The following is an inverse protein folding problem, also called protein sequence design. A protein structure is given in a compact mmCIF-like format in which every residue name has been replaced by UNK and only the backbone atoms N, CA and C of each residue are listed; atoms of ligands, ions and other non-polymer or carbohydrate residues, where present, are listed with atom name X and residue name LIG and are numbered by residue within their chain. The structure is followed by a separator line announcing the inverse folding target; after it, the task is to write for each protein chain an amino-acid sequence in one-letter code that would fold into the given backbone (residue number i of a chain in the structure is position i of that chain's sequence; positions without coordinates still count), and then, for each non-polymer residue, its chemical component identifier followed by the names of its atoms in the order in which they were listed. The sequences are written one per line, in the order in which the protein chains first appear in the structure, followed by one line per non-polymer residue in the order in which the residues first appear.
data_IF_464798353073
#
_entry.id   IF_464798353073
#
_cell.length_a   1.000
_cell.length_b   1.000
_cell.length_c   1.000
_cell.angle_alpha   90.00
_cell.angle_beta   90.00
_cell.angle_gamma   90.00
#
_symmetry.space_group_name_H-M   'P 1'
#
loop_
_entity.id
_entity.type
_entity.pdbx_description
1 polymer ?
#
# COMPACT_ATOMS: atom_id res chain seq x y z
N UNK A 1 0.10 -16.24 10.94
CA UNK A 1 -0.11 -16.52 9.18
C UNK A 1 1.29 -16.07 8.86
N UNK A 2 2.07 -16.61 7.96
CA UNK A 2 3.38 -16.84 7.48
C UNK A 2 2.80 -16.90 5.61
N UNK A 3 2.22 -15.80 5.17
CA UNK A 3 1.72 -16.07 4.19
C UNK A 3 2.33 -15.38 2.74
N UNK A 4 2.80 -13.74 3.12
CA UNK A 4 3.57 -12.65 2.58
C UNK A 4 4.91 -13.75 1.89
N UNK A 5 5.97 -14.20 3.15
CA UNK A 5 6.79 -14.78 2.20
C UNK A 5 7.05 -15.58 1.63
N UNK A 6 5.83 -16.62 1.65
CA UNK A 6 5.80 -17.45 0.81
C UNK A 6 5.78 -17.12 -0.69
N UNK A 7 4.54 -16.25 -0.82
CA UNK A 7 4.00 -15.54 -1.78
C UNK A 7 5.84 -14.53 -2.79
N UNK A 8 5.95 -13.79 -1.64
CA UNK A 8 7.67 -12.99 -2.04
C UNK A 8 8.32 -14.54 -2.86
N UNK A 9 8.82 -15.00 -2.07
CA UNK A 9 9.38 -16.25 -2.88
C UNK A 9 9.24 -17.21 -4.45
N UNK A 10 7.92 -16.65 -4.86
CA UNK A 10 7.25 -17.39 -5.65
C UNK A 10 7.39 -15.86 -6.81
N UNK A 11 7.44 -14.75 -5.99
CA UNK A 11 7.28 -13.55 -7.04
C UNK A 11 8.66 -13.10 -7.64
N UNK A 12 9.49 -13.39 -6.72
CA UNK A 12 11.02 -13.14 -6.66
C UNK A 12 11.61 -14.47 -8.01
N UNK A 13 11.18 -15.79 -8.03
CA UNK A 13 11.45 -17.13 -8.45
C UNK A 13 11.07 -16.95 -9.67
N UNK A 14 10.02 -16.66 -9.95
CA UNK A 14 9.42 -16.76 -11.22
C UNK A 14 8.97 -15.90 -12.38
N UNK A 15 9.83 -14.94 -13.00
CA UNK A 15 9.52 -14.00 -13.81
C UNK A 15 8.65 -14.17 -15.22
N UNK A 16 6.77 -14.08 -14.40
CA UNK A 16 5.83 -14.66 -15.26
C UNK A 16 5.31 -13.11 -15.05
N UNK A 17 4.60 -13.02 -16.08
CA UNK A 17 3.47 -11.61 -15.91
C UNK A 17 2.17 -12.19 -14.65
N UNK A 18 1.71 -11.51 -14.25
CA UNK A 18 0.75 -12.33 -13.40
C UNK A 18 -0.61 -11.37 -13.50
N UNK A 19 -1.73 -12.47 -13.80
CA UNK A 19 -2.44 -10.96 -14.54
C UNK A 19 -3.38 -10.71 -13.61
N UNK A 20 -4.06 -9.54 -13.35
CA UNK A 20 -4.71 -8.66 -12.60
C UNK A 20 -5.85 -9.29 -11.97
N UNK A 21 -6.36 -9.99 -12.71
CA UNK A 21 -7.78 -11.00 -11.96
C UNK A 21 -7.23 -12.08 -11.11
N UNK A 22 -6.00 -12.62 -11.25
CA UNK A 22 -5.59 -13.23 -9.84
C UNK A 22 -5.20 -12.64 -8.58
N UNK A 23 -4.97 -11.44 -9.09
CA UNK A 23 -4.60 -10.31 -7.69
C UNK A 23 -6.29 -9.78 -7.03
N UNK A 24 -6.88 -9.98 -7.67
CA UNK A 24 -8.36 -9.43 -7.40
C UNK A 24 -9.39 -10.71 -6.79
N UNK A 25 -8.71 -11.70 -7.37
CA UNK A 25 -9.58 -12.94 -6.46
C UNK A 25 -8.43 -13.15 -5.26
N UNK A 26 -7.01 -13.02 -5.11
CA UNK A 26 -6.46 -13.57 -4.34
C UNK A 26 -6.73 -11.93 -2.98
N UNK A 27 -7.06 -11.00 -3.46
CA UNK A 27 -7.98 -9.79 -2.71
C UNK A 27 -9.12 -10.15 -2.15
N UNK A 28 -9.73 -10.85 -2.72
CA UNK A 28 -11.08 -11.29 -2.59
C UNK A 28 -11.19 -12.06 -1.27
N UNK A 29 -10.43 -13.37 -1.29
CA UNK A 29 -10.53 -14.59 -0.16
C UNK A 29 -9.59 -13.69 1.06
N UNK A 30 -8.60 -12.70 1.09
CA UNK A 30 -8.25 -12.25 2.45
C UNK A 30 -9.28 -10.90 2.57
N UNK A 31 -10.13 -10.47 1.78
CA UNK A 31 -11.10 -9.49 2.69
C UNK A 31 -12.23 -10.41 3.18
N UNK A 32 -13.01 -11.26 2.16
CA UNK A 32 -13.65 -12.72 3.39
C UNK A 32 -12.83 -12.86 4.58
N UNK A 33 -11.44 -13.41 4.67
CA UNK A 33 -11.04 -13.46 5.71
C UNK A 33 -11.11 -12.86 6.72
N UNK A 34 -10.65 -11.22 6.51
CA UNK A 34 -10.42 -10.29 7.47
C UNK A 34 -11.97 -10.19 8.20
N UNK A 35 -13.02 -10.22 7.18
CA UNK A 35 -13.99 -9.58 7.81
C UNK A 35 -15.05 -10.82 7.93
N UNK A 36 -14.40 -12.00 7.88
CA UNK A 36 -15.10 -13.35 8.30
C UNK A 36 -16.72 -13.49 7.48
N UNK A 37 -16.65 -12.93 6.04
CA UNK A 37 -17.42 -13.07 5.18
C UNK A 37 -18.74 -11.91 5.33
N UNK A 38 -18.73 -11.01 6.10
CA UNK A 38 -19.24 -9.63 6.57
C UNK A 38 -18.75 -8.99 4.99
N UNK A 39 -19.16 -7.75 5.57
CA UNK A 39 -19.44 -6.59 4.61
C UNK A 39 -17.92 -5.66 4.94
N UNK A 40 -17.32 -5.61 4.30
CA UNK A 40 -16.47 -4.18 4.64
C UNK A 40 -16.50 -3.63 5.29
N UNK A 41 -15.91 -3.14 6.74
CA UNK A 41 -16.40 -1.76 7.03
C UNK A 41 -15.23 -0.54 6.81
N UNK A 42 -14.13 -1.07 6.00
CA UNK A 42 -13.18 0.54 5.90
C UNK A 42 -12.82 -0.09 4.81
N UNK A 43 -12.06 0.89 3.61
CA UNK A 43 -11.57 0.44 2.73
C UNK A 43 -10.72 0.25 2.15
N UNK A 44 -10.14 -0.90 1.93
CA UNK A 44 -9.15 -1.55 1.51
C UNK A 44 -7.99 -1.09 1.44
N UNK A 45 -7.70 0.25 0.48
CA UNK A 45 -6.61 1.01 0.16
C UNK A 45 -6.33 1.74 1.52
N UNK A 46 -7.30 1.99 2.42
CA UNK A 46 -6.93 2.09 4.19
C UNK A 46 -6.29 1.60 5.29
N UNK A 47 -6.76 -0.07 5.04
CA UNK A 47 -5.77 -1.25 5.38
C UNK A 47 -4.50 -1.56 4.72
N UNK A 48 -4.24 -1.23 3.68
CA UNK A 48 -2.95 -1.22 3.26
C UNK A 48 -2.12 0.05 3.72
N UNK A 49 -2.27 0.98 4.29
CA UNK A 49 -1.35 2.33 4.97
C UNK A 49 -0.74 1.52 6.14
N UNK A 50 0.28 1.87 6.30
CA UNK A 50 0.78 1.96 7.72
C UNK A 50 0.49 2.27 8.92
N UNK A 51 0.97 1.77 10.01
CA UNK A 51 0.00 1.94 11.40
C UNK A 51 0.13 3.32 10.96
N UNK A 52 1.50 4.11 11.42
CA UNK A 52 2.20 5.51 11.32
C UNK A 52 0.69 6.35 10.69
N UNK A 53 0.18 6.01 9.44
CA UNK A 53 -0.64 7.02 8.86
C UNK A 53 -2.27 6.22 8.65
N UNK A 54 -2.04 5.12 10.13
CA UNK A 54 -3.58 5.17 10.59
C UNK A 54 -4.38 3.99 9.67
N UNK A 55 -3.27 3.32 9.11
CA UNK A 55 -3.96 1.88 8.99
C UNK A 55 -3.37 0.96 9.13
N UNK A 56 -3.59 -0.73 8.86
CA UNK A 56 -3.31 -1.55 9.92
C UNK A 56 -2.08 -2.39 9.22
N UNK A 57 -1.09 -2.06 7.98
CA UNK A 57 -0.23 -2.25 7.18
C UNK A 57 -0.45 -3.93 6.78
N UNK A 58 -1.86 -4.06 6.05
CA UNK A 58 -1.81 -5.10 5.54
C UNK A 58 -1.10 -5.18 4.24
N UNK A 59 -0.97 -6.61 3.93
CA UNK A 59 -0.09 -6.41 2.57
C UNK A 59 -0.95 -5.95 1.22
N UNK A 60 -0.29 -5.53 0.56
CA UNK A 60 -0.96 -5.51 -1.24
C UNK A 60 0.03 -6.14 -1.53
N UNK A 61 -0.27 -7.84 -2.23
CA UNK A 61 0.69 -9.00 -3.12
C UNK A 61 0.67 -8.24 -4.08
N UNK A 62 -0.38 -6.89 -4.60
CA UNK A 62 0.24 -6.43 -6.25
C UNK A 62 1.59 -5.95 -6.11
N UNK A 63 1.21 -4.62 -5.33
CA UNK A 63 2.72 -3.72 -5.09
C UNK A 63 3.57 -4.35 -4.60
N UNK A 64 3.98 -5.91 -3.67
CA UNK A 64 4.93 -6.76 -3.17
C UNK A 64 5.72 -6.95 -4.63
N UNK A 65 4.78 -8.13 -5.12
CA UNK A 65 4.58 -8.08 -7.14
C UNK A 65 5.55 -7.44 -7.26
N UNK A 66 5.41 -6.15 -7.99
CA UNK A 66 6.01 -5.14 -8.46
C UNK A 66 7.12 -4.80 -7.50
N UNK A 67 7.36 -5.11 -6.27
CA UNK A 67 8.46 -4.62 -6.16
C UNK A 67 9.52 -5.34 -6.03
N UNK A 68 8.95 -6.98 -6.15
CA UNK A 68 10.27 -8.09 -6.55
C UNK A 68 10.74 -7.84 -7.63
N UNK A 69 9.70 -7.29 -8.60
CA UNK A 69 10.66 -7.16 -10.05
C UNK A 69 11.15 -5.89 -10.38
N UNK A 70 10.93 -4.84 -9.36
CA UNK A 70 11.84 -3.44 -9.60
C UNK A 70 13.30 -3.89 -9.11
N UNK A 71 13.18 -4.99 -7.99
CA UNK A 71 14.70 -5.41 -7.90
C UNK A 71 15.49 -5.89 -9.17
N UNK A 72 14.47 -6.72 -9.50
CA UNK A 72 15.23 -7.08 -10.95
C UNK A 72 15.68 -5.68 -11.92
N UNK A 73 14.49 -4.93 -12.17
CA UNK A 73 14.85 -3.79 -13.21
C UNK A 73 15.91 -3.11 -12.66
N UNK A 74 16.45 -2.96 -11.17
CA UNK A 74 17.65 -2.68 -10.96
C UNK A 74 19.13 -3.17 -11.68
N UNK A 75 18.80 -4.28 -11.22
CA UNK A 75 20.02 -4.57 -11.60
C UNK A 75 19.95 -4.98 -13.82
N UNK A 76 19.25 -4.62 -13.98
CA UNK A 76 18.78 -4.29 -15.76
C UNK A 76 19.82 -3.43 -15.98
N UNK A 77 19.31 -2.26 -15.16
CA UNK A 77 19.94 -0.59 -14.83
C UNK A 77 21.54 -0.85 -15.03
N UNK A 78 21.88 -1.26 -13.95
CA UNK A 78 23.64 -1.37 -13.49
C UNK A 78 23.84 -2.27 -14.86
N UNK A 79 23.37 -3.12 -15.83
CA UNK A 79 24.02 -4.00 -16.44
C UNK A 79 24.38 -2.67 -17.78
N UNK A 80 25.63 -1.98 -17.77
CA UNK A 80 26.16 -1.32 -18.76
C UNK A 80 27.18 -1.78 -19.75
N UNK A 81 27.10 -1.86 -20.75
CA UNK A 81 28.60 -2.60 -21.30
C UNK A 81 29.47 -1.95 -21.09
N UNK A 82 30.37 -3.14 -21.12
CA UNK A 82 32.28 -2.39 -20.47
C UNK A 82 32.11 -2.22 -18.71
N UNK A 83 31.48 -2.47 -18.01
CA UNK A 83 31.68 -2.90 -16.65
C UNK A 83 32.04 -4.54 -16.47
N UNK A 84 32.70 -4.59 -15.40
CA UNK A 84 33.26 -5.95 -15.04
C UNK A 84 31.94 -6.53 -14.02
N UNK A 85 30.77 -7.60 -15.29
CA UNK A 85 29.85 -8.67 -14.47
C UNK A 85 30.60 -9.19 -13.66
N UNK A 86 31.56 -9.47 -12.95
CA UNK A 86 32.06 -10.48 -12.02
C UNK A 86 31.09 -10.36 -10.54
N UNK A 87 30.16 -9.15 -10.41
CA UNK A 87 29.85 -8.95 -8.78
C UNK A 87 28.49 -9.57 -9.41
N UNK A 88 27.85 -9.17 -10.66
CA UNK A 88 26.38 -9.58 -10.97
C UNK A 88 26.02 -10.93 -10.95
N UNK A 89 24.74 -11.55 -10.65
CA UNK A 89 24.02 -12.58 -10.92
C UNK A 89 24.01 -13.03 -11.78
N UNK A 90 24.36 -14.50 -12.51
CA UNK A 90 24.54 -15.33 -13.42
C UNK A 90 23.27 -15.07 -14.45
N UNK A 91 22.05 -15.02 -14.34
CA UNK A 91 20.74 -14.84 -14.76
C UNK A 91 20.92 -13.93 -15.57
N UNK A 92 21.31 -12.32 -14.96
CA UNK A 92 21.54 -11.05 -15.63
C UNK A 92 22.21 -11.21 -17.19
N UNK A 93 23.28 -12.11 -17.19
CA UNK A 93 24.38 -12.40 -18.17
C UNK A 93 23.43 -13.02 -19.04
N UNK A 94 22.49 -14.25 -18.72
CA UNK A 94 21.74 -14.79 -19.90
C UNK A 94 20.85 -14.01 -20.62
N UNK A 95 20.25 -12.92 -19.92
CA UNK A 95 19.47 -11.72 -20.16
C UNK A 95 20.02 -11.48 -21.51
N UNK A 96 21.47 -10.65 -21.12
CA UNK A 96 21.86 -9.31 -21.61
C UNK A 96 22.56 -10.10 -23.00
N UNK A 97 23.01 -11.22 -22.87
CA UNK A 97 23.20 -11.97 -24.05
C UNK A 97 22.46 -12.27 -25.62
N UNK A 98 20.76 -12.30 -24.30
CA UNK A 98 19.74 -12.63 -25.48
C UNK A 98 19.47 -11.77 -26.36
N UNK A 99 19.86 -10.33 -25.95
CA UNK A 99 19.47 -9.11 -26.38
C UNK A 99 20.59 -8.77 -27.52
N UNK A 100 20.34 -9.36 -28.87
CA UNK A 100 21.43 -9.10 -29.66
C UNK A 100 21.62 -7.66 -30.89
N UNK A 101 20.78 -7.15 -30.55
CA UNK A 101 20.75 -5.53 -31.38
C UNK A 101 20.16 -4.17 -30.03
N UNK A 102 20.00 -4.42 -28.83
CA UNK A 102 19.77 -3.52 -28.06
C UNK A 102 20.28 -4.31 -26.51
N UNK A 103 20.07 -3.28 -25.42
CA UNK A 103 20.73 -3.35 -24.21
C UNK A 103 19.85 -3.32 -23.13
N UNK A 104 19.87 -4.37 -22.19
CA UNK A 104 18.40 -4.15 -21.06
C UNK A 104 18.15 -3.12 -20.64
N UNK A 105 19.62 -1.87 -19.92
CA UNK A 105 19.04 -0.22 -19.94
C UNK A 105 18.12 0.34 -21.01
N UNK A 106 18.57 0.25 -22.24
CA UNK A 106 17.61 0.65 -23.48
C UNK A 106 16.27 0.21 -23.42
N UNK A 107 15.74 -1.15 -23.09
CA UNK A 107 14.85 -1.68 -23.31
C UNK A 107 13.87 -0.98 -21.96
N UNK A 108 14.38 -0.85 -20.92
CA UNK A 108 12.92 0.08 -19.85
C UNK A 108 13.34 1.45 -20.32
N UNK A 109 13.65 2.05 -20.63
CA UNK A 109 14.06 3.59 -21.63
C UNK A 109 13.23 3.95 -22.62
N UNK A 110 12.67 2.98 -23.49
CA UNK A 110 12.17 3.10 -24.81
C UNK A 110 11.33 3.13 -24.92
N UNK A 111 10.94 4.65 -25.53
CA UNK A 111 9.87 5.35 -25.40
C UNK A 111 8.56 4.06 -26.94
N UNK A 112 9.44 3.52 -27.24
CA UNK A 112 8.29 3.36 -28.69
C UNK A 112 7.84 1.56 -27.90
N UNK A 113 6.89 0.88 -28.79
CA UNK A 113 6.44 0.15 -29.26
C UNK A 113 7.81 -1.34 -29.60
N UNK A 114 8.92 -1.21 -28.94
CA UNK A 114 10.14 -1.54 -29.97
C UNK A 114 9.96 -2.94 -30.78
N UNK A 115 9.75 -2.90 -31.72
CA UNK A 115 9.67 -4.55 -32.83
C UNK A 115 10.22 -5.81 -32.20
N UNK A 116 8.92 -6.26 -31.59
CA UNK A 116 9.59 -7.67 -31.06
C UNK A 116 10.49 -8.44 -31.07
N UNK A 117 11.10 -7.97 -32.75
CA UNK A 117 11.80 -8.98 -33.01
C UNK A 117 13.29 -9.04 -32.35
N UNK A 118 13.54 -8.21 -31.73
CA UNK A 118 14.98 -7.95 -30.59
C UNK A 118 15.22 -9.15 -29.54
N UNK A 119 13.83 -9.28 -29.23
CA UNK A 119 13.56 -10.01 -27.92
C UNK A 119 12.92 -11.15 -27.74
N UNK A 120 12.26 -11.69 -29.02
CA UNK A 120 10.79 -12.08 -29.06
C UNK A 120 11.18 -13.82 -28.69
N UNK A 121 12.45 -14.25 -28.58
CA UNK A 121 12.65 -15.68 -28.69
C UNK A 121 12.90 -15.71 -26.85
N UNK A 122 12.91 -14.52 -26.10
CA UNK A 122 13.28 -14.82 -24.41
C UNK A 122 11.81 -14.58 -23.82
N UNK A 123 11.48 -15.58 -23.18
CA UNK A 123 10.07 -15.22 -22.76
C UNK A 123 9.81 -14.27 -21.39
N UNK A 124 10.99 -14.67 -20.60
CA UNK A 124 11.29 -13.59 -19.77
C UNK A 124 11.28 -12.24 -19.85
N UNK A 125 12.03 -11.74 -20.48
CA UNK A 125 12.48 -10.52 -20.86
C UNK A 125 10.93 -10.32 -21.78
N UNK A 126 10.02 -10.58 -22.48
CA UNK A 126 8.83 -10.40 -22.48
C UNK A 126 7.77 -9.96 -21.58
N UNK A 127 8.03 -10.90 -20.15
CA UNK A 127 7.30 -10.38 -19.33
C UNK A 127 7.44 -9.50 -18.31
N UNK A 128 8.93 -9.27 -18.21
CA UNK A 128 9.29 -8.14 -17.43
C UNK A 128 9.18 -7.30 -18.04
N UNK A 129 8.69 -7.03 -19.33
CA UNK A 129 8.81 -6.06 -20.51
C UNK A 129 7.09 -5.72 -19.67
N UNK A 130 6.26 -6.02 -19.70
CA UNK A 130 5.01 -6.58 -19.39
C UNK A 130 4.34 -5.86 -18.57
N UNK A 131 5.45 -6.36 -17.08
CA UNK A 131 5.37 -6.02 -15.60
C UNK A 131 5.79 -4.58 -15.55
N UNK A 132 7.22 -4.00 -16.67
CA UNK A 132 7.40 -2.60 -16.43
C UNK A 132 6.53 -1.89 -16.85
N UNK A 133 5.57 -2.18 -17.91
CA UNK A 133 4.52 -1.40 -18.58
C UNK A 133 3.11 -1.29 -17.48
N UNK A 134 3.19 -2.22 -16.68
CA UNK A 134 1.98 -2.24 -15.67
C UNK A 134 2.83 -0.91 -14.49
N UNK A 135 3.89 -1.21 -14.28
CA UNK A 135 4.77 -0.50 -13.04
C UNK A 135 4.47 1.31 -13.67
N UNK A 136 4.98 1.33 -14.63
CA UNK A 136 4.78 2.90 -15.69
C UNK A 136 3.42 3.57 -15.51
N UNK A 137 2.69 2.28 -16.02
CA UNK A 137 0.63 3.33 -15.48
C UNK A 137 0.88 2.88 -13.86
N UNK A 138 1.27 2.37 -13.43
CA UNK A 138 0.36 3.09 -12.06
C UNK A 138 0.99 3.72 -10.98
N UNK A 139 2.51 4.96 -11.84
CA UNK A 139 3.31 5.65 -11.54
C UNK A 139 2.70 6.67 -12.05
N UNK A 140 1.92 6.62 -12.81
CA UNK A 140 1.84 7.58 -14.20
C UNK A 140 2.77 8.26 -14.97
N UNK A 141 4.08 7.42 -14.80
CA UNK A 141 5.30 7.87 -15.80
C UNK A 141 4.86 8.82 -16.78
N UNK A 142 5.37 10.09 -16.98
CA UNK A 142 5.52 10.41 -18.29
C UNK A 142 5.90 10.07 -19.34
N UNK A 143 5.42 9.54 -20.65
CA UNK A 143 6.28 9.62 -21.64
C UNK A 143 7.83 9.94 -21.89
N UNK A 144 8.75 9.22 -22.04
CA UNK A 144 10.14 9.36 -22.57
C UNK A 144 10.27 10.39 -23.79
N UNK A 145 10.49 11.32 -23.81
CA UNK A 145 10.96 12.05 -25.37
C UNK A 145 12.41 11.67 -25.45
N UNK A 146 12.78 12.26 -26.54
CA UNK A 146 14.24 11.91 -27.16
C UNK A 146 15.25 12.70 -26.89
N UNK A 147 15.07 13.75 -26.57
CA UNK A 147 15.43 15.00 -25.99
C UNK A 147 15.60 15.21 -24.42
N UNK A 148 14.68 14.29 -23.82
CA UNK A 148 14.96 14.58 -21.98
C UNK A 148 16.34 13.56 -21.77
N UNK A 149 17.25 13.65 -21.22
CA UNK A 149 18.19 13.51 -20.23
C UNK A 149 18.01 12.05 -19.93
N UNK A 150 18.59 10.98 -20.66
CA UNK A 150 18.16 9.79 -19.36
C UNK A 150 18.67 9.31 -18.03
N UNK A 151 19.37 9.85 -17.41
CA UNK A 151 19.59 10.44 -15.60
C UNK A 151 19.17 11.14 -15.81
N UNK A 152 19.19 11.43 -14.38
CA UNK A 152 18.67 12.89 -13.56
C UNK A 152 17.79 13.56 -13.98
N UNK A 153 16.91 12.92 -14.82
CA UNK A 153 15.30 13.62 -15.43
C UNK A 153 14.17 14.43 -13.89
N UNK A 154 14.51 15.38 -13.60
CA UNK A 154 13.44 16.08 -12.82
C UNK A 154 12.44 15.31 -13.28
N UNK A 155 11.21 15.06 -14.62
CA UNK A 155 10.48 14.26 -14.89
C UNK A 155 10.56 12.72 -14.71
N UNK A 156 11.20 12.28 -14.83
CA UNK A 156 11.56 10.68 -14.18
C UNK A 156 11.75 10.33 -13.14
N UNK A 157 10.93 10.02 -11.92
CA UNK A 157 11.24 10.17 -10.75
C UNK A 157 11.54 8.44 -10.25
N UNK A 158 12.01 7.71 -11.14
CA UNK A 158 12.21 6.36 -11.43
C UNK A 158 13.91 6.22 -11.48
N UNK A 159 14.59 6.83 -11.62
CA UNK A 159 16.06 7.18 -11.25
C UNK A 159 15.94 7.49 -9.64
N UNK A 160 15.51 7.84 -9.10
CA UNK A 160 15.73 7.75 -7.36
C UNK A 160 14.96 6.31 -6.54
N UNK A 161 14.28 6.00 -7.46
CA UNK A 161 13.26 4.91 -7.09
C UNK A 161 14.07 3.51 -7.22
N UNK A 162 15.24 3.47 -8.54
CA UNK A 162 15.70 2.26 -9.00
C UNK A 162 16.96 2.77 -8.36
N UNK A 163 17.70 3.76 -8.11
CA UNK A 163 19.18 3.51 -7.37
C UNK A 163 18.90 3.31 -5.87
N UNK A 164 18.02 3.13 -5.37
CA UNK A 164 18.33 2.19 -4.41
C UNK A 164 19.12 0.68 -4.71
N UNK A 165 20.51 0.62 -3.84
CA UNK A 165 21.33 -0.42 -4.30
C UNK A 165 20.89 -2.12 -3.83
N UNK A 166 20.88 -2.94 -5.28
CA UNK A 166 20.04 -3.94 -5.03
C UNK A 166 20.30 -5.37 -4.34
N UNK A 167 21.48 -5.06 -3.59
CA UNK A 167 21.98 -6.78 -3.18
C UNK A 167 21.62 -6.88 -1.78
N UNK A 168 20.56 -6.28 -1.21
CA UNK A 168 20.14 -6.54 0.07
C UNK A 168 18.58 -6.94 0.08
N UNK A 169 18.22 -7.83 1.16
CA UNK A 169 16.92 -8.05 1.92
C UNK A 169 15.60 -7.24 1.70
N UNK A 170 16.75 -5.66 1.99
CA UNK A 170 15.63 -4.19 2.58
C UNK A 170 15.56 -3.95 1.05
N UNK A 171 15.50 -4.23 -0.14
CA UNK A 171 15.60 -3.59 -1.15
C UNK A 171 13.85 -3.73 -1.51
N UNK A 172 13.39 -4.64 -1.78
CA UNK A 172 11.99 -4.90 -1.84
C UNK A 172 10.85 -4.63 -1.20
N UNK A 173 11.74 -4.56 0.37
CA UNK A 173 10.55 -3.48 1.47
C UNK A 173 10.48 -1.94 1.14
N UNK A 174 11.66 -1.45 0.62
CA UNK A 174 12.18 -0.28 0.28
C UNK A 174 10.85 0.17 -1.04
N UNK A 175 11.42 -0.67 -1.91
CA UNK A 175 10.29 -0.20 -3.27
C UNK A 175 8.97 -0.37 -2.80
N UNK A 176 8.42 -1.24 -2.62
CA UNK A 176 6.94 -1.19 -2.08
C UNK A 176 6.63 -0.38 -1.17
N UNK A 177 7.63 0.55 -0.04
CA UNK A 177 7.17 1.74 0.90
C UNK A 177 7.23 2.96 -0.52
N UNK A 178 7.90 3.04 -1.50
CA UNK A 178 7.38 3.99 -2.47
C UNK A 178 6.65 3.88 -3.37
N UNK A 179 5.80 2.81 -3.85
CA UNK A 179 4.81 2.27 -4.19
C UNK A 179 3.88 2.51 -3.39
N UNK A 180 3.52 2.53 -2.24
CA UNK A 180 2.76 2.72 -1.22
C UNK A 180 2.03 4.26 -1.46
N UNK A 181 3.43 4.61 -1.09
CA UNK A 181 3.17 6.42 -1.18
C UNK A 181 2.50 6.79 -2.81
N UNK A 182 2.52 6.53 -3.41
CA UNK A 182 2.21 7.06 -4.50
C UNK A 182 0.83 6.79 -4.83
N UNK A 183 0.58 5.87 -4.17
CA UNK A 183 -0.96 4.85 -4.13
C UNK A 183 -2.12 5.20 -3.10
N UNK A 184 -1.09 5.86 -2.02
CA UNK A 184 -2.06 6.10 -0.76
C UNK A 184 -3.04 7.74 -0.98
N UNK A 185 -4.09 7.87 -0.83
CA UNK A 185 -4.90 9.00 -0.70
C UNK A 185 -4.62 9.60 0.75
N UNK A 186 -4.93 10.32 1.15
CA UNK A 186 -4.92 11.58 2.54
C UNK A 186 -5.93 11.20 3.93
N UNK A 187 -5.42 10.90 4.97
CA UNK A 187 -6.20 10.33 6.34
C UNK A 187 -7.32 11.80 6.59
N UNK A 188 -7.55 12.47 5.85
CA UNK A 188 -8.26 14.00 6.41
C UNK A 188 -9.70 13.68 6.99
N UNK A 189 -10.36 12.93 6.22
CA UNK A 189 -11.56 12.59 6.27
C UNK A 189 -12.24 12.23 7.50
N UNK A 190 -11.67 11.65 8.57
CA UNK A 190 -11.99 10.99 10.09
C UNK A 190 -11.79 12.16 10.70
N UNK A 191 -10.80 12.62 10.38
CA UNK A 191 -10.20 14.18 11.30
C UNK A 191 -11.01 14.75 11.16
N UNK A 192 -11.77 15.43 9.98
CA UNK A 192 -13.05 16.30 9.94
C UNK A 192 -14.23 16.01 10.58
N UNK A 193 -14.51 14.71 10.10
CA UNK A 193 -16.04 14.09 11.07
C UNK A 193 -15.63 14.55 12.31
N UNK A 194 -14.84 14.01 13.07
CA UNK A 194 -14.63 14.22 14.41
C UNK A 194 -14.25 15.87 15.49
N UNK A 195 -13.79 16.46 14.15
CA UNK A 195 -14.05 18.07 14.34
C UNK A 195 -15.14 18.54 14.49
N UNK A 196 -16.02 18.18 13.23
CA UNK A 196 -17.46 18.28 13.31
C UNK A 196 -18.36 17.76 14.22
N UNK A 197 -18.05 16.52 14.89
CA UNK A 197 -18.90 16.18 16.19
C UNK A 197 -18.35 16.96 17.07
N UNK A 198 -17.30 16.80 17.64
CA UNK A 198 -16.59 17.16 18.93
C UNK A 198 -16.98 18.99 18.83
N UNK A 199 -16.78 19.58 17.72
CA UNK A 199 -17.14 21.46 17.86
C UNK A 199 -15.83 21.86 18.29
N UNK A 200 -14.01 20.95 18.06
CA UNK A 200 -13.23 21.53 18.71
C UNK A 200 -12.53 21.36 17.57
N UNK A 201 -11.20 22.18 17.13
CA UNK A 201 -10.62 22.40 16.22
C UNK A 201 -9.04 20.99 16.34
N UNK A 202 -9.28 19.96 15.54
CA UNK A 202 -7.81 19.20 15.78
C UNK A 202 -6.93 19.62 14.66
N UNK A 203 -5.70 20.31 15.27
CA UNK A 203 -4.74 20.27 14.35
C UNK A 203 -4.37 18.67 13.65
N UNK A 204 -3.30 18.66 12.63
CA UNK A 204 -3.13 18.17 11.78
C UNK A 204 -1.98 16.85 12.80
N UNK A 205 -0.97 17.63 13.70
CA UNK A 205 0.04 16.95 14.86
C UNK A 205 -0.53 16.55 15.14
N UNK A 206 -1.83 16.60 16.46
CA UNK A 206 -2.64 16.10 17.49
C UNK A 206 -3.49 15.19 16.63
N UNK A 207 -3.75 15.32 15.58
CA UNK A 207 -4.38 13.92 14.89
C UNK A 207 -3.50 12.66 14.67
N UNK A 208 -2.41 13.28 14.43
CA UNK A 208 -0.73 12.69 14.50
C UNK A 208 -0.69 11.60 15.31
N UNK A 209 -0.89 11.77 16.66
CA UNK A 209 -0.01 11.48 18.05
C UNK A 209 -1.90 10.64 18.43
N UNK A 210 -2.62 11.12 17.96
CA UNK A 210 -4.14 10.12 18.43
C UNK A 210 -3.56 8.99 17.93
N UNK A 211 -3.25 9.16 16.05
CA UNK A 211 -3.25 7.64 15.25
C UNK A 211 -2.20 6.61 15.58
N UNK A 212 -0.65 7.76 16.25
CA UNK A 212 0.26 6.60 17.12
C UNK A 212 -0.53 6.47 17.99
N UNK A 213 -0.79 6.74 19.21
CA UNK A 213 -1.42 6.27 20.74
C UNK A 213 -2.31 5.07 20.33
N UNK A 214 -2.98 4.67 19.21
CA UNK A 214 -3.61 3.41 18.99
C UNK A 214 -3.10 2.06 19.80
N UNK A 215 -1.67 2.13 18.55
CA UNK A 215 -0.63 1.29 18.52
C UNK A 215 0.39 1.63 19.97
N UNK A 216 0.33 2.77 20.66
CA UNK A 216 1.40 2.28 21.75
C UNK A 216 0.86 2.57 23.15
N UNK A 217 -0.43 2.31 23.25
CA UNK A 217 -1.47 2.35 24.34
C UNK A 217 -1.32 1.30 25.05
N UNK A 218 -1.64 -0.15 24.49
CA UNK A 218 -1.24 -1.65 24.55
C UNK A 218 -0.63 -2.49 23.90
N UNK A 219 -0.32 -3.60 24.20
CA UNK A 219 0.31 -4.77 23.27
C UNK A 219 -0.67 -5.63 23.05
N UNK A 220 -1.87 -5.25 23.88
CA UNK A 220 -2.90 -5.90 23.40
C UNK A 220 -3.59 -5.94 22.10
N UNK A 221 -3.91 -7.04 21.10
CA UNK A 221 -4.60 -6.74 20.00
C UNK A 221 -5.78 -6.63 19.79
N UNK A 222 -6.40 -6.79 20.99
CA UNK A 222 -8.22 -6.79 21.05
C UNK A 222 -8.15 -4.94 21.53
N UNK A 223 -7.55 -4.62 21.89
CA UNK A 223 -7.27 -3.03 22.84
C UNK A 223 -7.03 -2.10 21.40
N UNK A 224 -5.96 -2.32 20.88
CA UNK A 224 -5.57 -1.83 19.64
C UNK A 224 -6.56 -2.10 18.71
N UNK A 225 -7.46 -3.00 18.03
CA UNK A 225 -7.96 -2.89 17.32
C UNK A 225 -9.83 -1.98 18.23
N UNK A 226 -9.91 -2.39 19.22
CA UNK A 226 -10.62 -1.16 19.79
C UNK A 226 -10.64 0.44 19.39
N UNK A 227 -9.29 0.73 19.76
CA UNK A 227 -9.32 2.10 19.62
C UNK A 227 -9.26 2.51 18.17
N UNK A 228 -8.53 1.72 17.66
CA UNK A 228 -8.25 1.57 15.76
C UNK A 228 -9.86 1.82 15.39
N UNK A 229 -11.29 1.02 15.81
CA UNK A 229 -12.56 0.92 14.92
C UNK A 229 -12.83 2.22 15.93
N UNK A 230 -12.78 2.99 17.15
CA UNK A 230 -12.96 4.60 17.25
C UNK A 230 -12.55 6.00 16.92
N UNK A 231 -11.37 5.37 16.65
CA UNK A 231 -10.25 6.93 15.66
C UNK A 231 -10.88 6.50 14.02
N UNK A 232 -11.49 5.67 13.60
CA UNK A 232 -12.28 5.16 12.68
C UNK A 232 -13.50 4.99 12.39
N UNK A 233 -14.22 5.21 13.53
CA UNK A 233 -15.36 5.85 13.48
C UNK A 233 -16.36 3.92 13.24
N UNK A 234 -15.34 3.46 13.15
CA UNK A 234 -16.07 1.84 12.64
C UNK A 234 -17.30 1.05 13.63
N UNK A 235 -17.31 1.89 15.20
CA UNK A 235 -18.50 1.55 15.54
C UNK A 235 -19.75 2.32 15.35
N UNK A 236 -20.88 1.45 15.61
CA UNK A 236 -22.44 1.63 14.99
C UNK A 236 -22.88 2.20 16.48
N UNK A 237 -23.14 3.56 16.39
CA UNK A 237 -23.46 4.49 17.88
C UNK A 237 -25.31 4.10 17.40
N UNK A 238 -25.73 4.27 18.42
CA UNK A 238 -27.32 4.17 18.56
C UNK A 238 -28.05 4.97 17.79
N UNK A 239 -27.46 6.40 17.52
CA UNK A 239 -28.16 7.52 16.57
C UNK A 239 -27.83 6.70 14.90
N UNK A 240 -26.58 5.82 14.68
CA UNK A 240 -26.53 5.15 13.35
C UNK A 240 -27.60 4.57 13.36
N UNK A 241 -27.70 3.06 14.28
CA UNK A 241 -28.35 2.20 14.51
C UNK A 241 -29.97 2.17 14.05
N UNK A 242 -30.73 3.55 14.76
CA UNK A 242 -31.65 4.07 14.61
C UNK A 242 -32.00 4.48 13.04
N UNK A 243 -31.16 5.33 12.41
CA UNK A 243 -31.18 5.46 11.11
C UNK A 243 -31.03 4.48 10.12
N UNK A 244 -30.46 3.14 10.26
CA UNK A 244 -30.45 1.99 9.58
C UNK A 244 -32.02 0.99 9.80
N UNK A 245 -32.07 1.08 11.33
CA UNK A 245 -33.22 -0.01 11.39
C UNK A 245 -34.16 1.23 12.22
N UNK A 246 -35.36 1.53 12.16
CA UNK A 246 -36.00 2.79 12.70
C UNK A 246 -36.70 2.09 13.86
N UNK A 247 -36.98 0.30 13.89
CA UNK A 247 -37.11 -0.03 15.73
C UNK A 247 -35.99 0.46 16.69
N UNK A 248 -34.74 0.34 16.24
CA UNK A 248 -33.71 0.53 17.21
C UNK A 248 -33.81 2.09 17.90
N UNK A 249 -33.68 2.28 19.44
CA UNK A 249 -33.77 3.89 19.77
C UNK A 249 -32.50 3.86 19.33
N UNK A 250 -32.93 5.46 19.35
CA UNK A 250 -31.88 6.43 18.87
C UNK A 250 -30.84 6.80 20.11
N UNK A 251 -30.98 6.75 21.56
CA UNK A 251 -31.09 7.35 22.70
C UNK A 251 -29.59 6.26 23.52
N UNK A 252 -28.87 7.04 24.11
CA UNK A 252 -27.49 6.39 24.55
C UNK A 252 -28.18 5.66 25.54
N UNK A 253 -27.53 4.23 25.06
CA UNK A 253 -27.69 2.71 26.16
C UNK A 253 -27.44 3.06 27.64
N UNK A 254 -26.79 3.66 27.75
CA UNK A 254 -25.83 3.98 29.33
C UNK A 254 -27.36 5.16 30.00
N UNK A 255 -27.14 6.16 29.69
CA UNK A 255 -27.76 7.51 30.43
C UNK A 255 -29.75 7.40 30.09
N UNK A 256 -30.18 7.11 28.86
CA UNK A 256 -31.29 6.97 28.24
C UNK A 256 -31.81 8.30 28.12
N UNK A 257 -31.56 9.31 28.03
CA UNK A 257 -31.68 10.68 27.85
C UNK A 257 -31.63 11.47 26.73
N UNK A 258 -29.78 11.39 26.02
CA UNK A 258 -29.17 11.64 25.02
C UNK A 258 -28.93 11.23 23.96
N UNK A 259 -29.18 11.48 22.65
CA UNK A 259 -28.92 10.58 21.70
C UNK A 259 -27.54 10.07 21.59
N UNK A 260 -27.41 8.82 21.29
CA UNK A 260 -26.33 8.22 20.99
C UNK A 260 -25.25 8.22 19.87
N UNK A 261 -24.73 9.53 20.00
CA UNK A 261 -23.74 9.42 19.26
C UNK A 261 -22.44 8.84 19.51
N UNK A 262 -21.46 9.18 18.99
CA UNK A 262 -20.43 8.80 19.00
C UNK A 262 -19.32 9.11 19.99
N UNK A 263 -19.27 10.72 20.16
CA UNK A 263 -18.65 11.19 20.79
C UNK A 263 -19.60 11.14 22.72
N UNK A 264 -20.93 11.38 22.51
CA UNK A 264 -21.55 10.95 23.71
C UNK A 264 -21.15 9.38 24.34
N UNK A 265 -21.59 8.27 23.77
CA UNK A 265 -21.16 6.93 24.17
C UNK A 265 -20.01 6.93 24.92
N UNK A 266 -18.79 7.92 23.81
CA UNK A 266 -17.53 7.50 24.32
C UNK A 266 -16.65 8.54 25.76
N UNK A 267 -17.33 9.66 25.55
CA UNK A 267 -17.18 10.86 26.56
C UNK A 267 -17.95 11.64 27.09
N UNK A 268 -18.92 11.94 26.05
CA UNK A 268 -19.39 12.98 27.05
C UNK A 268 -20.60 12.64 27.73
N UNK A 269 -20.94 11.34 28.19
CA UNK A 269 -22.13 10.76 28.92
C UNK A 269 -22.00 10.70 30.13
N UNK A 270 -23.11 11.13 31.16
CA UNK A 270 -23.05 11.73 32.11
C UNK A 270 -22.42 10.49 33.08
N UNK A 271 -23.10 9.17 32.83
CA UNK A 271 -22.79 8.37 33.60
C UNK A 271 -21.52 7.55 33.43
N UNK A 272 -20.34 8.34 32.35
CA UNK A 272 -19.43 8.10 32.26
C UNK A 272 -18.10 8.75 32.74
N UNK A 273 -19.13 9.65 32.86
CA UNK A 273 -17.81 10.89 33.58
C UNK A 273 -17.34 10.45 35.01
N UNK A 274 -18.27 10.37 35.29
CA UNK A 274 -17.91 9.39 37.02
C UNK A 274 -16.76 8.48 36.89
N UNK A 275 -16.45 7.91 35.72
CA UNK A 275 -15.73 6.96 35.73
C UNK A 275 -14.04 7.61 35.32
N UNK A 276 -14.54 8.53 34.09
CA UNK A 276 -13.56 9.33 33.75
C UNK A 276 -12.75 10.39 35.14
N UNK A 277 -13.36 10.73 36.10
CA UNK A 277 -13.17 11.87 37.03
C UNK A 277 -12.41 10.75 38.06
N UNK A 278 -12.51 9.19 37.98
CA UNK A 278 -11.70 8.58 38.69
C UNK A 278 -10.22 8.21 38.50
N UNK A 279 -9.98 8.50 37.10
CA UNK A 279 -8.92 8.05 36.63
C UNK A 279 -7.65 8.97 36.70
#
# INVERSE_FOLDING_TARGET
MVVLPRFLYIFQSIPICIPQLYFKKLDSIISSFIWAGKVPRISKKHLFKDKMNGGLSLPNFKLYYLAAHLNIFSFWRGCIPGIDLTEQPSWLLIEHLSCQRSCLPALLNSPTKIKNTVYKKNPIIQNSLKVWNQFLLLTRAPKMYLDTPICDNHAFFLDSVLAVKSYTKVAISTYYKVLLGVSSPSSHLFRVQWQEELGIEITEERWQDCIKNIYNSSINARHVLIQFRVVHRLHLSPSKMNKIYSNVSYLCAKCLNDPGTLSHVFLQCQKLQVFWDSI
#
